data_IF_074288557405
#
_entry.id   IF_074288557405
#
_cell.length_a   1.000
_cell.length_b   1.000
_cell.length_c   1.000
_cell.angle_alpha   90.00
_cell.angle_beta   90.00
_cell.angle_gamma   90.00
#
_symmetry.space_group_name_H-M   'P 1'
#
loop_
_entity.id
_entity.type
_entity.pdbx_description
1 polymer ?
#
# COMPACT_ATOMS: atom_id res chain seq x y z
N UNK A 1 -56.33 41.75 22.52
CA UNK A 1 -57.09 41.04 23.43
C UNK A 1 -57.20 39.53 23.68
N UNK A 2 -57.01 38.64 24.44
CA UNK A 2 -57.37 37.58 25.26
C UNK A 2 -55.81 36.98 25.16
N UNK A 3 -55.84 36.54 26.99
CA UNK A 3 -54.72 36.35 27.99
C UNK A 3 -53.98 34.95 27.53
N UNK A 4 -53.23 34.84 27.97
CA UNK A 4 -52.35 33.79 28.72
C UNK A 4 -52.75 32.63 29.76
N UNK A 5 -52.50 31.10 29.72
CA UNK A 5 -52.63 30.66 30.97
C UNK A 5 -51.39 29.80 31.36
N UNK A 6 -50.73 30.37 31.96
CA UNK A 6 -49.21 29.30 32.65
C UNK A 6 -49.62 28.89 33.90
N UNK A 7 -49.80 27.70 33.83
CA UNK A 7 -49.89 26.41 35.16
C UNK A 7 -48.99 26.85 36.57
N UNK A 8 -49.42 26.93 37.35
CA UNK A 8 -48.42 26.97 38.37
C UNK A 8 -48.04 25.74 39.15
N UNK A 9 -46.97 25.88 38.86
CA UNK A 9 -45.73 24.95 39.74
C UNK A 9 -44.92 25.26 41.14
N UNK A 10 -45.27 26.55 41.46
CA UNK A 10 -45.02 27.03 42.70
C UNK A 10 -45.87 26.48 43.78
N UNK A 11 -46.95 25.95 43.98
CA UNK A 11 -47.45 25.92 45.15
C UNK A 11 -46.88 24.30 45.83
N UNK A 12 -46.31 23.53 44.93
CA UNK A 12 -46.20 22.06 45.51
C UNK A 12 -44.64 21.61 46.42
N UNK A 13 -43.78 23.21 45.76
CA UNK A 13 -42.42 22.91 46.94
C UNK A 13 -42.53 23.58 48.26
N UNK A 14 -43.29 24.68 47.96
CA UNK A 14 -43.50 25.54 49.47
C UNK A 14 -44.00 24.48 50.75
N UNK A 15 -44.86 23.89 50.77
CA UNK A 15 -44.83 22.65 51.45
C UNK A 15 -43.92 21.96 51.94
N UNK A 16 -42.92 21.38 51.23
CA UNK A 16 -42.01 20.54 51.59
C UNK A 16 -41.02 21.01 52.15
N UNK A 17 -40.35 22.70 52.09
CA UNK A 17 -39.67 23.55 52.78
C UNK A 17 -39.74 24.21 54.21
N UNK A 18 -41.64 24.08 54.60
CA UNK A 18 -41.72 24.89 55.63
C UNK A 18 -41.96 23.37 56.64
N UNK A 19 -42.25 22.15 56.22
CA UNK A 19 -42.46 20.80 57.58
C UNK A 19 -40.27 20.21 57.32
N UNK A 20 -39.73 21.15 56.38
CA UNK A 20 -37.98 20.62 56.78
C UNK A 20 -37.77 22.00 57.69
N UNK A 21 -38.00 22.96 58.29
CA UNK A 21 -37.80 23.49 58.36
C UNK A 21 -38.07 23.46 59.94
N UNK A 22 -39.39 22.81 60.29
CA UNK A 22 -39.69 22.25 61.63
C UNK A 22 -38.88 21.38 62.45
N UNK A 23 -38.85 20.35 61.13
CA UNK A 23 -37.59 19.38 61.86
C UNK A 23 -36.08 19.84 61.83
N UNK A 24 -36.02 20.51 61.63
CA UNK A 24 -34.57 21.50 61.45
C UNK A 24 -34.32 21.61 63.01
N UNK A 25 -35.43 22.31 63.20
CA UNK A 25 -35.08 22.86 65.01
C UNK A 25 -34.93 21.94 66.34
N UNK A 26 -35.35 20.73 65.56
CA UNK A 26 -34.92 19.42 66.96
C UNK A 26 -33.48 18.83 66.60
N UNK A 27 -32.93 18.84 65.76
CA UNK A 27 -31.64 17.92 65.62
C UNK A 27 -30.55 18.70 65.25
N UNK A 28 -29.82 19.23 65.86
CA UNK A 28 -29.20 20.43 66.23
C UNK A 28 -28.10 20.50 64.90
N UNK A 29 -27.84 21.34 64.12
CA UNK A 29 -27.16 22.08 63.20
C UNK A 29 -26.24 21.00 62.68
N UNK A 30 -25.24 20.95 63.26
CA UNK A 30 -24.07 19.84 62.75
C UNK A 30 -24.60 18.84 62.76
N UNK A 31 -25.73 18.07 62.87
CA UNK A 31 -25.88 16.87 62.26
C UNK A 31 -26.72 16.83 60.90
N UNK A 32 -27.48 18.10 60.65
CA UNK A 32 -27.81 18.56 58.96
C UNK A 32 -26.87 18.43 58.21
N UNK A 33 -25.71 19.48 58.67
CA UNK A 33 -24.54 19.56 57.76
C UNK A 33 -23.75 18.06 57.75
N UNK A 34 -23.96 17.49 58.07
CA UNK A 34 -23.36 15.87 58.17
C UNK A 34 -24.03 15.17 57.54
N UNK A 35 -25.39 15.39 57.57
CA UNK A 35 -26.20 14.51 57.04
C UNK A 35 -26.17 14.83 55.32
N UNK A 36 -26.09 15.74 54.84
CA UNK A 36 -26.56 16.85 53.61
C UNK A 36 -24.72 16.20 52.98
N UNK A 37 -23.91 16.77 53.76
CA UNK A 37 -22.80 16.00 53.52
C UNK A 37 -22.69 13.88 53.30
N UNK A 38 -23.19 13.79 53.97
CA UNK A 38 -23.33 12.44 53.32
C UNK A 38 -23.85 12.09 52.13
N UNK A 39 -24.87 12.97 51.98
CA UNK A 39 -26.41 12.74 51.10
C UNK A 39 -25.37 13.63 49.56
N UNK A 40 -24.55 14.07 49.62
CA UNK A 40 -23.68 14.41 48.65
C UNK A 40 -22.52 13.52 48.48
N UNK A 41 -22.21 13.43 49.20
CA UNK A 41 -20.76 12.25 49.35
C UNK A 41 -21.74 11.03 49.02
N UNK A 42 -23.11 10.80 49.17
CA UNK A 42 -23.50 9.34 48.38
C UNK A 42 -24.13 9.91 46.94
N UNK A 43 -24.54 10.60 46.77
CA UNK A 43 -25.20 11.15 45.36
C UNK A 43 -23.49 11.11 44.64
N UNK A 44 -22.43 12.06 45.17
CA UNK A 44 -20.92 12.07 44.75
C UNK A 44 -20.83 10.55 43.88
N UNK A 45 -20.75 9.67 45.06
CA UNK A 45 -20.15 8.55 45.09
C UNK A 45 -20.97 7.20 44.50
N UNK A 46 -22.31 7.55 43.85
CA UNK A 46 -22.83 6.55 43.41
C UNK A 46 -23.57 6.85 42.23
N UNK A 47 -23.62 8.23 41.61
CA UNK A 47 -24.48 9.01 40.74
C UNK A 47 -23.39 9.76 39.32
N UNK A 48 -21.76 9.60 40.05
CA UNK A 48 -20.78 10.48 39.00
C UNK A 48 -20.16 9.23 38.54
N UNK A 49 -20.09 8.06 39.11
CA UNK A 49 -19.49 6.82 38.50
C UNK A 49 -19.57 6.75 37.17
N UNK A 50 -18.51 7.29 36.73
CA UNK A 50 -18.45 6.79 35.21
C UNK A 50 -19.06 5.00 34.38
N UNK A 51 -19.99 4.91 33.37
CA UNK A 51 -20.97 3.84 33.16
C UNK A 51 -19.56 3.01 32.63
N UNK A 52 -19.23 1.62 32.63
CA UNK A 52 -18.47 1.03 31.94
C UNK A 52 -18.99 0.77 30.45
N UNK A 53 -17.85 1.19 29.26
CA UNK A 53 -18.46 1.12 28.14
C UNK A 53 -18.26 -0.62 27.44
N UNK A 54 -18.59 -0.47 25.96
CA UNK A 54 -18.23 -1.64 25.24
C UNK A 54 -16.95 -1.62 24.48
N UNK A 55 -15.97 -2.43 24.05
CA UNK A 55 -15.22 -2.65 23.08
C UNK A 55 -15.30 -3.60 22.54
N UNK A 56 -15.50 -3.64 21.30
CA UNK A 56 -15.58 -4.64 20.18
C UNK A 56 -14.48 -4.38 19.07
N UNK A 57 -13.65 -5.30 18.92
CA UNK A 57 -12.17 -5.59 18.16
C UNK A 57 -11.96 -6.46 16.73
N UNK A 58 -12.10 -6.48 15.45
CA UNK A 58 -12.37 -7.43 14.58
C UNK A 58 -10.73 -7.58 13.77
N UNK A 59 -10.38 -8.83 14.05
CA UNK A 59 -8.70 -9.12 14.00
C UNK A 59 -9.10 -9.65 12.59
N UNK A 60 -8.08 -8.92 11.48
CA UNK A 60 -7.93 -9.55 10.38
C UNK A 60 -6.66 -9.45 9.29
N UNK A 61 -6.32 -10.47 8.91
CA UNK A 61 -5.02 -10.52 8.46
C UNK A 61 -4.92 -9.29 7.36
N UNK A 62 -3.11 -8.58 7.39
CA UNK A 62 -2.68 -7.21 6.76
C UNK A 62 -3.54 -7.72 5.30
N UNK A 63 -4.03 -6.77 5.14
CA UNK A 63 -4.30 -6.66 3.05
C UNK A 63 -5.10 -7.30 2.53
N UNK A 64 -6.34 -8.30 3.82
CA UNK A 64 -7.16 -9.33 3.45
C UNK A 64 -8.12 -8.64 4.75
N UNK A 65 -9.39 -8.14 4.50
CA UNK A 65 -10.32 -7.76 5.47
C UNK A 65 -11.38 -9.16 5.65
N UNK A 66 -11.09 -9.88 4.61
CA UNK A 66 -12.27 -11.04 4.66
C UNK A 66 -11.40 -12.58 5.45
N UNK A 67 -10.22 -12.21 5.67
CA UNK A 67 -9.51 -13.42 5.99
C UNK A 67 -9.38 -13.06 7.50
N UNK A 68 -10.27 -12.88 8.07
CA UNK A 68 -10.65 -12.54 9.44
C UNK A 68 -9.59 -14.02 9.91
N UNK A 69 -9.39 -13.31 11.73
CA UNK A 69 -8.27 -14.36 12.19
C UNK A 69 -8.80 -14.92 13.99
N UNK A 70 -9.63 -15.78 13.90
CA UNK A 70 -10.01 -17.02 14.82
C UNK A 70 -9.34 -16.99 16.12
N UNK A 71 -9.73 -17.24 17.06
CA UNK A 71 -8.69 -17.86 18.40
C UNK A 71 -7.44 -16.77 18.70
N UNK A 72 -7.64 -15.52 18.29
CA UNK A 72 -6.49 -13.92 18.95
C UNK A 72 -6.81 -14.25 20.20
N UNK A 73 -5.77 -14.12 20.64
CA UNK A 73 -5.53 -13.32 21.99
C UNK A 73 -5.84 -12.05 22.52
N UNK A 74 -6.61 -11.32 22.57
CA UNK A 74 -6.73 -10.20 22.83
C UNK A 74 -6.59 -9.14 23.88
N UNK A 75 -5.81 -8.51 24.21
CA UNK A 75 -5.90 -8.04 25.35
C UNK A 75 -5.99 -6.45 25.78
N UNK A 76 -6.64 -6.21 26.98
CA UNK A 76 -6.98 -4.55 27.03
C UNK A 76 -6.57 -4.24 28.60
N UNK A 77 -5.13 -3.22 28.33
CA UNK A 77 -4.86 -2.75 29.08
C UNK A 77 -4.62 -1.33 29.57
N UNK A 78 -4.66 -1.17 30.88
CA UNK A 78 -4.54 0.72 30.97
C UNK A 78 -3.59 0.86 30.77
N UNK A 79 -3.32 2.55 31.13
CA UNK A 79 -2.22 3.41 31.36
C UNK A 79 -0.76 3.14 31.10
N UNK A 80 -0.93 2.25 32.69
CA UNK A 80 0.11 1.63 33.35
C UNK A 80 0.69 0.65 32.68
N UNK A 81 -0.30 -0.35 31.35
CA UNK A 81 0.43 -1.36 30.61
C UNK A 81 -0.25 -2.39 31.71
N UNK A 82 -1.15 -2.10 32.87
CA UNK A 82 -1.68 -3.09 33.26
C UNK A 82 -2.68 -4.02 32.94
N UNK A 83 -3.15 -5.10 32.66
CA UNK A 83 -4.33 -5.98 32.53
C UNK A 83 -5.38 -5.54 32.73
N UNK A 84 -6.29 -5.55 32.22
CA UNK A 84 -7.77 -4.75 32.56
C UNK A 84 -8.74 -5.99 32.47
N UNK A 85 -8.67 -6.50 30.94
CA UNK A 85 -9.35 -7.72 30.83
C UNK A 85 -8.61 -8.78 29.51
N UNK A 86 -8.91 -9.55 29.18
CA UNK A 86 -8.90 -10.03 28.01
C UNK A 86 -10.11 -11.33 27.40
N UNK A 87 -9.95 -11.11 26.37
CA UNK A 87 -10.89 -11.98 25.46
C UNK A 87 -10.16 -12.52 24.17
N UNK A 88 -11.15 -13.83 23.62
CA UNK A 88 -10.48 -14.55 22.28
C UNK A 88 -11.55 -14.65 21.41
N UNK A 89 -10.52 -13.93 20.37
CA UNK A 89 -11.65 -13.98 18.98
C UNK A 89 -12.53 -14.98 18.70
N UNK A 90 -13.50 -14.85 18.35
CA UNK A 90 -15.04 -15.55 17.81
C UNK A 90 -14.07 -16.32 16.26
N UNK A 91 -15.58 -17.05 15.78
CA UNK A 91 -15.33 -17.55 14.26
C UNK A 91 -15.04 -16.42 13.38
N UNK A 92 -15.89 -15.39 13.48
CA UNK A 92 -15.71 -13.84 12.54
C UNK A 92 -14.54 -13.26 12.90
N UNK A 93 -13.63 -13.73 14.10
CA UNK A 93 -12.37 -13.05 14.15
C UNK A 93 -12.94 -11.75 15.13
N UNK A 94 -14.16 -11.71 15.75
CA UNK A 94 -14.27 -10.58 16.75
C UNK A 94 -13.86 -10.92 18.30
N UNK A 95 -13.69 -9.82 19.45
CA UNK A 95 -13.42 -10.02 20.48
C UNK A 95 -14.40 -8.96 20.93
N UNK A 96 -14.82 -8.91 22.34
CA UNK A 96 -16.37 -7.82 23.09
C UNK A 96 -15.50 -7.96 24.35
N UNK A 97 -15.20 -6.67 24.92
CA UNK A 97 -15.20 -6.61 25.96
C UNK A 97 -16.55 -5.64 26.29
N UNK A 98 -17.14 -6.18 27.72
CA UNK A 98 -18.00 -5.48 28.22
C UNK A 98 -17.91 -5.11 29.71
N UNK A 99 -18.12 -3.62 29.71
CA UNK A 99 -17.43 -3.14 30.95
C UNK A 99 -15.99 -2.67 31.24
N UNK A 100 -15.70 -2.14 30.09
CA UNK A 100 -14.38 -1.49 29.38
C UNK A 100 -14.45 0.10 30.50
N UNK A 101 -13.30 0.15 31.03
CA UNK A 101 -13.22 1.64 32.01
C UNK A 101 -13.22 2.78 30.74
N UNK A 102 -14.63 3.60 31.18
CA UNK A 102 -14.34 4.89 30.66
C UNK A 102 -13.83 6.06 30.99
N UNK A 103 -13.73 6.92 30.45
CA UNK A 103 -13.14 8.09 30.26
C UNK A 103 -10.96 7.61 30.97
N UNK A 104 -10.95 6.66 31.03
CA UNK A 104 -9.58 6.56 30.68
C UNK A 104 -9.11 5.98 29.70
N UNK A 105 -7.65 6.37 29.24
CA UNK A 105 -6.67 5.57 27.89
C UNK A 105 -6.68 4.13 28.34
N UNK A 106 -6.51 3.58 26.96
CA UNK A 106 -6.63 1.87 27.23
C UNK A 106 -6.11 2.00 25.86
N UNK A 107 -5.51 0.45 25.99
CA UNK A 107 -4.63 0.03 25.09
C UNK A 107 -4.82 -1.55 24.54
N UNK A 108 -4.87 -2.05 23.22
CA UNK A 108 -4.82 -3.16 22.97
C UNK A 108 -3.99 -3.49 22.34
N UNK A 109 -3.69 -4.92 22.54
CA UNK A 109 -2.79 -5.81 22.52
C UNK A 109 -3.63 -7.01 21.27
N UNK A 110 -3.01 -7.99 20.46
CA UNK A 110 -3.22 -8.93 20.09
C UNK A 110 -2.47 -10.27 19.38
N UNK A 111 -2.15 -11.43 20.07
CA UNK A 111 -1.45 -12.31 19.77
C UNK A 111 -1.89 -13.81 19.32
N UNK A 112 -1.76 -13.34 18.42
CA UNK A 112 -2.65 -14.62 17.17
C UNK A 112 -2.01 -15.70 16.64
N UNK A 113 -0.78 -15.44 17.59
CA UNK A 113 -0.29 -16.82 17.72
C UNK A 113 1.08 -16.86 16.56
N UNK A 114 1.80 -18.12 16.52
CA UNK A 114 3.52 -17.95 15.68
C UNK A 114 2.94 -17.42 14.26
N UNK A 115 2.04 -17.52 13.72
CA UNK A 115 2.01 -17.19 12.09
C UNK A 115 1.86 -15.77 12.41
N UNK A 116 1.69 -14.92 13.10
CA UNK A 116 1.56 -13.51 13.08
C UNK A 116 2.47 -12.82 14.26
N UNK A 117 2.30 -11.41 13.58
CA UNK A 117 3.33 -10.71 15.08
C UNK A 117 2.63 -10.00 15.48
N UNK A 118 2.90 -10.37 16.61
CA UNK A 118 1.97 -9.35 17.90
C UNK A 118 1.98 -7.97 17.64
N UNK A 119 0.29 -7.35 17.24
CA UNK A 119 0.00 -6.46 17.52
C UNK A 119 0.05 -5.22 18.96
N UNK A 120 0.88 -4.65 18.89
CA UNK A 120 0.73 -4.10 20.16
C UNK A 120 0.99 -2.28 20.07
N UNK A 121 -0.24 -1.70 21.06
CA UNK A 121 -0.31 -0.32 20.90
C UNK A 121 -1.51 0.11 20.45
N UNK A 122 -2.63 -0.58 20.38
CA UNK A 122 -3.74 0.41 19.43
C UNK A 122 -4.76 1.05 20.67
N UNK A 123 -4.96 2.34 20.72
CA UNK A 123 -5.04 3.23 21.77
C UNK A 123 -6.83 3.38 21.70
N UNK A 124 -7.30 3.37 22.78
CA UNK A 124 -8.52 3.19 22.68
C UNK A 124 -9.18 4.20 23.85
N UNK A 125 -10.25 5.63 23.86
CA UNK A 125 -10.23 5.83 24.97
C UNK A 125 -12.52 5.86 24.37
N UNK A 126 -13.03 5.66 25.60
CA UNK A 126 -14.70 5.44 25.79
C UNK A 126 -14.46 6.89 26.91
N UNK A 127 -16.20 7.18 25.97
CA UNK A 127 -16.78 8.42 26.86
C UNK A 127 -17.95 6.74 27.98
N UNK A 128 -18.21 7.76 29.35
CA UNK A 128 -19.01 6.88 30.04
C UNK A 128 -20.19 6.29 29.06
N UNK A 129 -20.47 4.98 28.96
CA UNK A 129 -21.24 3.93 28.75
C UNK A 129 -21.18 3.69 27.14
N UNK A 130 -19.63 4.63 26.70
CA UNK A 130 -20.13 4.32 24.87
C UNK A 130 -19.49 3.08 24.71
N UNK A 131 -19.40 3.16 23.35
CA UNK A 131 -18.86 1.86 22.68
C UNK A 131 -17.70 2.25 21.71
N UNK A 132 -16.87 1.61 21.49
CA UNK A 132 -15.60 1.87 20.50
C UNK A 132 -15.74 0.12 19.67
N UNK A 133 -15.49 0.24 18.42
CA UNK A 133 -15.27 -0.73 17.25
C UNK A 133 -13.26 -0.47 16.81
N UNK A 134 -12.65 -1.17 16.83
CA UNK A 134 -11.39 -0.99 16.21
C UNK A 134 -11.20 -2.76 15.68
N UNK A 135 -10.36 -2.21 14.32
CA UNK A 135 -9.79 -3.37 13.72
C UNK A 135 -8.41 -3.15 13.81
N UNK A 136 -7.96 -4.71 14.02
CA UNK A 136 -6.25 -5.25 14.14
C UNK A 136 -6.11 -5.50 12.90
N UNK A 137 -5.16 -5.16 12.05
CA UNK A 137 -4.86 -5.79 11.26
C UNK A 137 -3.44 -6.24 11.08
N UNK A 138 -3.16 -7.33 10.85
CA UNK A 138 -2.41 -8.41 11.94
C UNK A 138 -1.52 -8.67 10.50
N UNK A 139 0.00 -8.86 11.02
CA UNK A 139 0.97 -8.79 9.77
C UNK A 139 1.67 -10.27 10.14
N UNK A 140 1.91 -10.90 9.18
CA UNK A 140 2.46 -11.91 8.72
C UNK A 140 3.76 -12.60 9.54
N UNK A 141 4.11 -13.28 10.55
CA UNK A 141 5.34 -13.58 11.00
C UNK A 141 6.45 -14.32 10.13
N UNK A 142 6.45 -13.60 8.84
CA UNK A 142 7.28 -13.95 7.70
C UNK A 142 8.36 -12.82 8.29
N UNK A 143 9.64 -13.18 7.88
CA UNK A 143 10.89 -12.45 8.18
C UNK A 143 11.78 -12.22 7.08
N UNK A 144 11.25 -10.89 5.86
CA UNK A 144 11.99 -10.70 4.98
C UNK A 144 12.08 -9.34 5.34
N UNK A 145 13.31 -9.35 4.09
CA UNK A 145 14.21 -8.24 4.41
C UNK A 145 14.16 -7.66 2.59
N UNK A 146 14.82 -6.51 2.45
CA UNK A 146 14.25 -5.61 1.24
C UNK A 146 15.59 -5.18 1.15
N UNK A 147 16.02 -4.94 -0.24
CA UNK A 147 17.31 -4.07 -0.68
C UNK A 147 16.63 -3.78 -2.04
N UNK A 148 16.41 -2.72 -1.83
CA UNK A 148 16.32 -1.38 -3.35
C UNK A 148 17.07 -0.69 -3.55
N UNK A 149 17.39 -1.16 -5.46
CA UNK A 149 18.44 -0.19 -6.11
C UNK A 149 17.58 1.27 -6.89
N UNK A 150 18.11 1.80 -6.90
CA UNK A 150 17.91 3.01 -8.01
C UNK A 150 15.96 3.09 -8.31
N UNK A 151 16.15 3.50 -6.92
CA UNK A 151 14.35 3.79 -6.78
C UNK A 151 14.07 5.57 -8.20
N UNK A 152 13.53 5.63 -9.31
CA UNK A 152 13.33 7.02 -9.99
C UNK A 152 12.75 8.08 -9.20
N UNK A 153 12.98 8.84 -9.32
CA UNK A 153 12.83 9.90 -9.05
C UNK A 153 11.99 11.25 -10.38
N UNK A 154 11.65 10.45 -11.63
CA UNK A 154 10.80 10.54 -12.78
C UNK A 154 10.24 9.86 -13.52
N UNK A 155 9.14 9.95 -14.21
CA UNK A 155 8.58 9.07 -14.92
C UNK A 155 7.09 9.78 -16.26
N UNK A 156 7.66 9.48 -16.91
CA UNK A 156 6.49 10.30 -18.24
C UNK A 156 4.71 9.69 -18.19
N UNK A 157 4.32 10.58 -18.27
CA UNK A 157 2.77 10.33 -18.24
C UNK A 157 1.88 9.05 -18.93
N UNK A 158 1.85 8.43 -18.35
CA UNK A 158 1.29 7.23 -18.49
C UNK A 158 2.48 6.01 -18.91
N UNK A 159 3.39 6.50 -18.55
CA UNK A 159 4.78 5.23 -18.83
C UNK A 159 4.96 4.69 -17.42
N UNK A 160 5.69 3.61 -17.19
CA UNK A 160 6.08 2.60 -16.54
C UNK A 160 7.78 2.86 -15.86
N UNK A 161 7.94 2.66 -14.81
CA UNK A 161 9.51 2.67 -14.57
C UNK A 161 9.55 1.45 -13.76
N UNK A 162 10.26 0.76 -13.84
CA UNK A 162 10.95 -1.01 -13.21
C UNK A 162 12.11 -0.32 -11.83
N UNK A 163 11.81 -0.88 -11.03
CA UNK A 163 12.66 -0.85 -9.84
C UNK A 163 13.32 -2.54 -9.54
N UNK A 164 14.65 -2.46 -9.43
CA UNK A 164 15.24 -3.47 -8.84
C UNK A 164 15.18 -3.92 -7.12
N UNK A 165 14.34 -4.95 -7.12
CA UNK A 165 14.37 -5.12 -5.06
C UNK A 165 14.74 -6.54 -5.09
N UNK A 166 15.40 -6.94 -4.46
CA UNK A 166 16.07 -8.08 -3.58
C UNK A 166 15.32 -8.14 -2.67
N UNK A 167 14.63 -9.59 -2.74
CA UNK A 167 13.66 -9.96 -1.26
C UNK A 167 14.81 -11.10 -0.96
N UNK A 168 14.95 -11.23 0.10
CA UNK A 168 15.68 -11.94 0.87
C UNK A 168 15.28 -13.04 1.93
N UNK A 169 14.44 -14.46 2.21
CA UNK A 169 13.59 -14.97 2.85
C UNK A 169 14.23 -15.37 4.08
N UNK A 170 14.07 -14.86 4.98
CA UNK A 170 15.16 -15.07 6.37
C UNK A 170 14.77 -16.51 7.14
N UNK A 171 13.15 -17.00 7.16
CA UNK A 171 12.63 -18.17 7.74
C UNK A 171 13.72 -19.63 6.98
N UNK A 172 13.35 -20.13 7.57
CA UNK A 172 13.60 -21.64 6.82
C UNK A 172 12.66 -22.67 5.74
N UNK A 173 11.13 -21.83 5.76
CA UNK A 173 10.14 -22.34 5.30
C UNK A 173 9.76 -21.12 4.13
N UNK A 174 9.50 -21.63 2.91
CA UNK A 174 8.67 -20.51 1.85
C UNK A 174 8.01 -19.20 2.14
N UNK A 175 8.30 -18.55 1.46
CA UNK A 175 6.90 -16.99 1.71
C UNK A 175 6.46 -16.62 0.30
N UNK A 176 5.07 -16.34 0.26
CA UNK A 176 5.08 -16.27 -1.07
C UNK A 176 5.24 -14.33 -1.40
N UNK A 177 5.75 -14.31 -2.16
CA UNK A 177 5.95 -12.97 -2.51
C UNK A 177 4.93 -12.45 -3.15
N UNK A 178 4.38 -11.24 -3.18
CA UNK A 178 3.72 -10.27 -3.70
C UNK A 178 3.67 -8.81 -3.70
N UNK A 179 3.65 -8.06 -4.48
CA UNK A 179 3.73 -6.42 -4.09
C UNK A 179 3.11 -5.51 -4.38
N UNK A 180 2.39 -4.75 -3.36
CA UNK A 180 0.92 -3.89 -3.71
C UNK A 180 1.60 -2.50 -3.25
N UNK A 181 0.82 -1.38 -4.02
CA UNK A 181 1.21 -0.17 -3.73
C UNK A 181 0.37 0.52 -2.82
N UNK A 182 0.75 0.86 -1.59
CA UNK A 182 -0.26 1.78 -0.89
C UNK A 182 -0.47 3.03 -1.38
N UNK A 183 -1.35 4.05 -0.89
CA UNK A 183 -1.34 5.52 -1.19
C UNK A 183 -2.21 5.75 -2.97
N UNK A 184 -0.71 6.87 -3.61
CA UNK A 184 -1.05 7.19 -4.67
C UNK A 184 -0.37 5.77 -5.69
N UNK A 185 -0.17 4.64 -5.57
CA UNK A 185 0.74 3.91 -5.77
C UNK A 185 -0.19 2.49 -5.89
N UNK A 186 -1.59 3.03 -5.62
CA UNK A 186 -2.23 1.57 -5.52
C UNK A 186 -3.28 1.38 -6.65
N UNK A 187 -2.89 -0.01 -7.34
CA UNK A 187 -3.53 -0.47 -8.10
C UNK A 187 -2.42 -0.08 -9.52
N UNK A 188 -1.12 0.20 -9.25
CA UNK A 188 -0.29 0.91 -10.13
C UNK A 188 1.20 0.24 -10.43
N UNK A 189 1.27 -0.96 -9.14
CA UNK A 189 2.65 -1.76 -8.95
C UNK A 189 2.23 -3.29 -9.41
N UNK A 190 3.61 -3.71 -10.51
CA UNK A 190 2.68 -4.73 -11.49
C UNK A 190 3.91 -5.45 -11.27
N UNK A 191 4.87 -6.64 -10.76
CA UNK A 191 5.36 -7.52 -10.26
C UNK A 191 5.09 -8.97 -10.56
N UNK A 192 6.14 -9.79 -10.56
CA UNK A 192 5.53 -11.66 -10.52
C UNK A 192 5.27 -11.84 -8.86
N UNK A 193 4.50 -12.56 -8.65
CA UNK A 193 3.78 -13.50 -7.68
C UNK A 193 4.53 -15.04 -7.71
N UNK A 194 4.57 -15.00 -6.44
CA UNK A 194 5.51 -15.93 -6.42
C UNK A 194 6.07 -17.08 -5.04
N UNK A 195 6.18 -17.79 -5.06
CA UNK A 195 7.16 -18.23 -3.92
C UNK A 195 8.12 -18.08 -4.21
N UNK A 196 9.32 -17.77 -2.56
CA UNK A 196 10.63 -17.59 -2.26
C UNK A 196 11.00 -18.96 -1.26
N UNK A 197 11.46 -19.76 -1.74
CA UNK A 197 12.36 -20.71 -0.39
C UNK A 197 12.92 -19.93 0.85
N UNK A 198 12.92 -20.61 1.80
CA UNK A 198 13.49 -20.30 2.89
C UNK A 198 14.82 -20.46 2.69
N UNK A 199 15.33 -19.21 3.32
CA UNK A 199 17.02 -19.01 3.05
C UNK A 199 17.71 -18.75 2.04
N UNK A 200 16.74 -17.80 1.02
CA UNK A 200 17.10 -17.43 -0.21
C UNK A 200 16.55 -16.24 -0.39
N UNK A 201 17.15 -15.93 -1.80
CA UNK A 201 17.55 -14.32 -2.26
C UNK A 201 17.10 -14.52 -3.78
N UNK A 202 16.04 -13.48 -3.73
CA UNK A 202 16.09 -13.53 -5.91
C UNK A 202 15.28 -11.87 -5.72
N UNK A 203 15.68 -11.11 -6.86
CA UNK A 203 16.08 -10.32 -7.44
C UNK A 203 14.68 -10.39 -8.17
N UNK A 204 13.13 -9.20 -7.79
CA UNK A 204 12.21 -8.88 -8.39
C UNK A 204 12.51 -7.43 -9.30
N UNK A 205 11.66 -7.51 -10.63
CA UNK A 205 11.77 -6.46 -11.22
C UNK A 205 10.16 -5.66 -11.12
N UNK A 206 9.86 -4.73 -10.07
CA UNK A 206 8.94 -4.23 -9.95
C UNK A 206 8.56 -2.89 -10.76
N UNK A 207 7.69 -3.17 -11.61
CA UNK A 207 7.38 -1.85 -12.19
C UNK A 207 5.95 -1.15 -11.53
N UNK A 208 6.67 0.38 -11.70
CA UNK A 208 5.10 1.15 -11.20
C UNK A 208 5.04 2.31 -12.37
N UNK A 209 3.57 2.19 -12.36
CA UNK A 209 2.66 3.23 -13.67
C UNK A 209 2.55 4.50 -13.03
N UNK A 210 2.73 5.41 -13.33
CA UNK A 210 2.08 6.94 -13.62
C UNK A 210 0.79 7.34 -13.88
N UNK A 211 0.74 7.84 -13.56
CA UNK A 211 -1.28 8.50 -14.15
C UNK A 211 -0.92 8.82 -15.95
N UNK A 212 -2.07 8.38 -16.17
CA UNK A 212 -2.25 8.47 -18.16
C UNK A 212 -2.57 9.35 -18.47
N UNK A 213 -2.35 10.73 -17.68
CA UNK A 213 -3.64 12.46 -18.12
C UNK A 213 -2.73 13.63 -17.81
N UNK A 214 -1.54 13.55 -17.19
CA UNK A 214 -0.75 15.16 -16.83
C UNK A 214 0.48 15.00 -16.32
N UNK A 215 1.14 15.66 -16.83
CA UNK A 215 2.68 16.03 -16.35
C UNK A 215 2.54 17.24 -15.54
N UNK A 216 3.71 17.74 -14.84
CA UNK A 216 3.76 18.31 -13.94
C UNK A 216 3.47 18.06 -12.34
N UNK A 217 2.12 16.93 -12.61
CA UNK A 217 1.66 16.21 -11.27
C UNK A 217 3.32 15.28 -10.61
N UNK A 218 2.83 14.89 -8.98
CA UNK A 218 4.15 14.13 -8.61
C UNK A 218 3.08 12.33 -7.95
N UNK A 219 3.92 11.53 -8.08
CA UNK A 219 2.62 10.06 -7.36
C UNK A 219 4.52 9.71 -6.22
N UNK A 220 3.75 9.54 -5.17
CA UNK A 220 4.23 9.13 -4.09
C UNK A 220 3.16 7.91 -2.94
N UNK A 221 3.86 7.56 -2.60
CA UNK A 221 3.56 6.26 -1.74
C UNK A 221 4.38 4.93 -1.54
N UNK A 222 4.05 4.08 -0.84
CA UNK A 222 4.86 3.07 -0.16
C UNK A 222 4.62 1.86 -1.41
N UNK A 223 5.45 1.04 -1.78
CA UNK A 223 5.35 -0.58 -2.03
C UNK A 223 6.22 -1.03 -1.43
N UNK A 224 5.10 -2.23 -0.99
CA UNK A 224 5.65 -3.02 0.58
C UNK A 224 5.11 -4.32 -0.15
N UNK A 225 5.87 -5.54 0.10
CA UNK A 225 5.36 -6.46 0.35
C UNK A 225 4.09 -7.29 1.07
N UNK A 226 3.26 -8.07 0.48
CA UNK A 226 1.51 -7.85 0.88
C UNK A 226 2.23 -9.05 2.27
N UNK A 227 1.01 -8.72 3.16
CA UNK A 227 0.65 -9.06 4.17
C UNK A 227 2.06 -9.04 5.48
N UNK A 228 3.25 -8.05 4.91
CA UNK A 228 4.22 -7.40 5.90
C UNK A 228 4.02 -5.57 5.84
N UNK A 229 4.72 -5.45 6.45
CA UNK A 229 4.76 -3.72 6.83
C UNK A 229 6.24 -3.51 5.92
N UNK A 230 7.11 -4.57 5.48
CA UNK A 230 7.89 -4.32 4.89
C UNK A 230 8.30 -3.70 2.94
N UNK A 231 8.78 -2.43 3.12
CA UNK A 231 8.74 -1.74 1.60
C UNK A 231 9.54 -0.79 1.63
N UNK A 232 9.24 -0.02 0.38
CA UNK A 232 10.15 0.90 0.11
C UNK A 232 9.26 2.12 0.08
N UNK A 233 9.71 3.80 0.01
CA UNK A 233 8.93 4.83 -1.00
C UNK A 233 9.55 5.20 -1.81
N UNK A 234 8.23 5.52 -2.71
CA UNK A 234 8.29 6.07 -4.31
C UNK A 234 8.20 7.23 -3.98
N UNK A 235 8.51 8.21 -4.36
CA UNK A 235 8.20 9.62 -5.09
C UNK A 235 9.10 10.03 -6.21
N UNK A 236 8.40 10.44 -7.48
CA UNK A 236 8.56 10.40 -8.61
C UNK A 236 7.76 11.44 -9.22
N UNK A 237 8.56 12.54 -9.69
CA UNK A 237 7.88 13.91 -10.43
C UNK A 237 7.30 13.15 -12.27
N UNK A 238 6.06 13.47 -12.02
CA UNK A 238 5.28 13.24 -13.42
C UNK A 238 5.50 13.76 -14.55
N UNK A 239 6.78 13.49 -15.43
CA UNK A 239 7.15 14.53 -16.71
C UNK A 239 6.43 14.44 -18.41
N UNK A 240 6.33 15.04 -19.04
CA UNK A 240 6.01 15.02 -20.46
C UNK A 240 7.01 13.68 -20.99
N UNK A 241 6.08 12.49 -21.45
CA UNK A 241 6.42 10.98 -21.94
C UNK A 241 7.60 11.45 -23.12
N UNK A 242 8.28 10.62 -22.86
CA UNK A 242 9.41 10.26 -23.95
C UNK A 242 9.17 9.73 -24.87
N UNK A 243 9.28 10.19 -26.05
CA UNK A 243 9.48 9.80 -27.22
C UNK A 243 10.91 9.53 -28.12
N UNK A 244 10.85 8.59 -28.96
CA UNK A 244 12.34 8.18 -29.86
C UNK A 244 11.99 8.15 -31.23
N UNK A 245 13.13 8.33 -32.26
CA UNK A 245 12.98 8.24 -33.50
C UNK A 245 13.73 7.44 -33.85
N UNK A 246 14.05 6.92 -34.96
CA UNK A 246 14.85 5.81 -35.46
C UNK A 246 14.74 6.23 -37.05
N UNK A 247 16.29 5.80 -37.19
CA UNK A 247 16.78 6.31 -38.47
C UNK A 247 18.12 5.50 -38.66
N UNK A 248 17.95 4.63 -40.04
CA UNK A 248 17.05 4.77 -41.02
C UNK A 248 15.54 4.13 -40.41
N UNK A 249 14.46 4.48 -40.83
CA UNK A 249 13.23 4.09 -40.26
C UNK A 249 12.45 2.71 -41.25
N UNK A 250 13.28 2.23 -42.05
CA UNK A 250 13.37 0.87 -42.81
C UNK A 250 14.79 0.99 -43.47
N UNK A 251 15.06 -0.88 -43.58
CA UNK A 251 15.91 -1.53 -43.67
C UNK A 251 15.79 -2.17 -44.91
N UNK A 252 16.65 -2.02 -46.45
CA UNK A 252 16.34 -2.68 -47.54
C UNK A 252 17.85 -2.91 -48.23
N UNK A 253 18.19 -4.01 -48.20
CA UNK A 253 19.62 -4.72 -48.57
C UNK A 253 19.52 -5.93 -49.16
N UNK A 254 20.38 -6.50 -50.10
CA UNK A 254 20.82 -7.18 -51.08
C UNK A 254 22.47 -7.93 -50.18
N UNK A 255 22.44 -9.62 -50.22
CA UNK A 255 23.32 -9.92 -49.61
C UNK A 255 23.43 -11.78 -50.18
N UNK A 256 24.66 -11.86 -50.47
CA UNK A 256 24.91 -13.24 -50.84
C UNK A 256 24.38 -14.77 -49.97
N UNK A 257 23.73 -15.47 -50.33
CA UNK A 257 23.64 -16.56 -49.24
C UNK A 257 25.03 -16.57 -48.67
N UNK A 258 25.06 -16.83 -47.50
CA UNK A 258 26.15 -17.14 -46.34
C UNK A 258 26.79 -16.04 -46.26
N UNK A 259 26.60 -15.06 -46.27
CA UNK A 259 26.70 -13.39 -45.68
C UNK A 259 26.08 -12.87 -44.20
N UNK A 260 26.93 -12.23 -43.82
CA UNK A 260 26.02 -11.30 -42.76
C UNK A 260 26.27 -9.84 -43.22
N UNK A 261 24.81 -9.25 -42.96
CA UNK A 261 24.78 -7.93 -43.39
C UNK A 261 24.63 -7.64 -42.10
N UNK A 262 25.88 -5.98 -41.97
CA UNK A 262 25.86 -5.42 -40.93
C UNK A 262 25.45 -4.07 -41.02
N UNK A 263 24.27 -3.93 -40.48
CA UNK A 263 23.11 -2.42 -40.38
C UNK A 263 23.53 -1.56 -38.90
N UNK A 264 23.37 -0.16 -38.75
CA UNK A 264 23.34 0.31 -37.50
C UNK A 264 21.84 1.43 -37.86
N UNK A 265 21.33 1.02 -36.65
CA UNK A 265 20.09 2.20 -36.54
C UNK A 265 20.36 3.02 -35.30
N UNK A 266 20.40 4.42 -35.57
CA UNK A 266 20.69 5.56 -34.44
C UNK A 266 18.73 5.39 -34.20
N UNK A 267 18.96 5.66 -32.59
CA UNK A 267 17.83 6.23 -31.66
C UNK A 267 18.42 7.30 -31.00
N UNK A 268 17.31 8.46 -31.44
CA UNK A 268 17.48 9.37 -30.75
C UNK A 268 16.20 9.87 -30.11
N UNK A 269 16.45 9.94 -28.26
CA UNK A 269 15.29 10.44 -27.54
C UNK A 269 14.76 11.45 -28.15
N UNK A 270 13.88 11.63 -28.54
CA UNK A 270 12.92 13.37 -28.59
C UNK A 270 11.91 13.91 -27.69
N UNK A 271 12.18 13.37 -26.46
CA UNK A 271 11.43 13.78 -25.22
C UNK A 271 12.65 14.72 -25.03
N UNK A 272 11.43 15.44 -24.00
CA UNK A 272 12.25 16.64 -23.43
C UNK A 272 12.80 16.28 -21.68
N UNK A 273 12.46 15.50 -20.66
CA UNK A 273 12.60 15.35 -19.29
C UNK A 273 12.81 14.34 -19.03
N UNK A 274 12.47 13.29 -19.48
CA UNK A 274 13.02 11.83 -19.31
C UNK A 274 13.91 10.89 -20.13
N UNK A 275 14.62 10.29 -19.24
CA UNK A 275 15.58 9.14 -19.81
C UNK A 275 15.08 7.89 -20.34
N UNK A 276 15.31 7.52 -21.66
CA UNK A 276 14.89 6.58 -22.24
C UNK A 276 15.93 5.26 -21.43
N UNK A 277 15.53 4.41 -20.76
CA UNK A 277 16.15 3.60 -19.97
C UNK A 277 15.63 2.31 -19.71
N UNK A 278 14.26 1.59 -20.03
CA UNK A 278 13.74 0.50 -20.77
C UNK A 278 13.85 0.25 -21.94
N UNK A 279 14.71 0.31 -22.74
CA UNK A 279 14.20 -0.10 -24.49
C UNK A 279 14.63 -0.73 -24.42
N UNK A 280 13.53 -2.04 -25.23
CA UNK A 280 13.78 -3.75 -25.26
C UNK A 280 13.67 -3.25 -27.02
N UNK A 281 13.72 -4.19 -27.62
CA UNK A 281 13.59 -5.19 -29.41
C UNK A 281 13.30 -6.10 -29.36
N UNK A 282 12.48 -6.46 -29.95
CA UNK A 282 11.88 -7.86 -30.40
C UNK A 282 11.59 -8.13 -32.34
N UNK A 283 12.67 -9.22 -32.72
CA UNK A 283 12.41 -9.58 -33.84
C UNK A 283 11.15 -10.48 -34.56
N UNK A 284 10.54 -10.11 -35.76
CA UNK A 284 9.77 -10.77 -36.40
C UNK A 284 9.81 -10.75 -37.72
N UNK A 285 8.56 -11.87 -38.17
CA UNK A 285 8.63 -12.16 -39.60
C UNK A 285 9.99 -13.10 -40.16
N UNK A 286 10.10 -13.28 -41.06
CA UNK A 286 10.96 -14.36 -41.52
C UNK A 286 12.39 -14.42 -41.94
N UNK A 287 13.05 -13.09 -40.67
CA UNK A 287 14.34 -12.73 -40.49
C UNK A 287 14.35 -13.50 -38.87
N UNK A 288 13.46 -13.76 -38.00
CA UNK A 288 13.70 -13.48 -36.85
C UNK A 288 14.51 -14.07 -36.45
N UNK A 289 14.77 -15.87 -36.78
CA UNK A 289 15.72 -16.81 -36.25
C UNK A 289 17.35 -16.19 -36.93
N UNK A 290 17.13 -15.11 -38.27
CA UNK A 290 18.57 -15.04 -38.50
C UNK A 290 19.20 -13.41 -37.88
N UNK A 291 18.03 -12.58 -37.19
CA UNK A 291 18.55 -11.51 -37.43
C UNK A 291 18.90 -11.64 -35.15
N UNK A 292 20.40 -10.87 -35.58
CA UNK A 292 20.29 -10.39 -34.10
C UNK A 292 20.16 -8.36 -33.60
N UNK A 293 19.61 -8.22 -32.76
CA UNK A 293 19.92 -6.78 -32.23
C UNK A 293 21.04 -6.55 -31.16
N UNK A 294 21.93 -6.02 -31.00
CA UNK A 294 22.28 -5.33 -30.06
C UNK A 294 22.93 -3.47 -30.02
N UNK A 295 22.53 -3.32 -28.50
CA UNK A 295 23.17 -1.68 -28.37
C UNK A 295 24.27 -1.24 -28.31
N UNK A 296 24.99 -0.46 -28.54
CA UNK A 296 26.10 0.02 -28.02
C UNK A 296 26.82 0.15 -27.03
N UNK A 297 25.84 0.19 -25.32
CA UNK A 297 25.66 0.64 -24.17
C UNK A 297 24.55 0.10 -23.44
N UNK A 298 23.93 -0.05 -22.09
CA UNK A 298 23.14 -0.33 -21.62
C UNK A 298 22.54 1.19 -20.57
N UNK A 299 23.58 2.24 -20.87
CA UNK A 299 23.06 3.42 -20.42
C UNK A 299 21.72 4.14 -20.61
N UNK A 300 21.24 4.52 -19.78
CA UNK A 300 19.91 5.91 -20.28
C UNK A 300 20.34 6.36 -21.14
N UNK A 301 18.99 6.95 -22.47
CA UNK A 301 19.28 7.14 -23.55
C UNK A 301 18.39 8.49 -23.07
N UNK A 302 19.48 9.95 -22.55
CA UNK A 302 18.92 11.33 -22.46
C UNK A 302 18.44 11.99 -22.89
N UNK A 303 17.36 13.16 -23.15
CA UNK A 303 16.93 14.01 -24.07
C UNK A 303 18.14 14.51 -25.10
N UNK A 304 17.28 14.37 -26.27
CA UNK A 304 18.37 14.76 -27.63
C UNK A 304 19.24 14.01 -27.36
N UNK A 305 19.93 12.77 -26.90
CA UNK A 305 20.92 12.08 -26.78
C UNK A 305 20.77 11.02 -27.85
N UNK A 306 21.42 10.57 -28.78
CA UNK A 306 21.34 9.23 -30.13
C UNK A 306 22.24 8.24 -29.33
N UNK A 307 21.57 6.96 -29.65
CA UNK A 307 22.64 5.60 -29.44
C UNK A 307 22.32 4.67 -30.68
N UNK A 308 23.38 4.04 -30.67
CA UNK A 308 23.27 3.11 -31.82
C UNK A 308 23.20 1.84 -31.68
N UNK A 309 22.14 1.34 -31.73
CA UNK A 309 21.91 -0.34 -32.44
C UNK A 309 22.59 -1.07 -33.68
N UNK A 310 23.35 -2.05 -33.09
CA UNK A 310 24.08 -2.51 -34.74
C UNK A 310 22.68 -3.86 -34.36
N UNK A 311 22.64 -3.93 -35.69
CA UNK A 311 22.03 -4.80 -36.54
C UNK A 311 22.53 -6.10 -37.31
N UNK A 312 22.69 -7.17 -37.21
CA UNK A 312 23.55 -8.75 -37.66
C UNK A 312 22.28 -9.44 -38.20
N UNK A 313 22.24 -9.72 -39.66
CA UNK A 313 21.43 -10.59 -40.26
C UNK A 313 22.45 -11.82 -40.96
N UNK A 314 21.75 -12.93 -40.42
CA UNK A 314 23.11 -13.81 -40.88
C UNK A 314 22.21 -14.45 -42.36
N UNK A 315 22.33 -14.55 -43.50
CA UNK A 315 21.59 -15.03 -44.58
C UNK A 315 21.69 -16.79 -44.10
N UNK A 316 20.92 -17.29 -43.66
CA UNK A 316 20.53 -18.98 -43.86
C UNK A 316 20.22 -19.48 -44.80
N UNK A 317 19.55 -18.41 -45.69
CA UNK A 317 18.03 -19.07 -46.38
C UNK A 317 18.41 -19.22 -47.88
N UNK A 318 17.79 -19.83 -49.33
CA UNK A 318 18.22 -19.69 -49.88
C UNK A 318 17.61 -18.88 -51.09
N UNK A 319 18.34 -18.35 -52.52
CA UNK A 319 17.54 -17.23 -52.63
C UNK A 319 16.38 -16.83 -52.60
N UNK A 320 16.05 -15.70 -52.49
CA UNK A 320 14.73 -15.08 -52.36
C UNK A 320 14.32 -13.86 -51.53
N UNK A 321 13.13 -13.44 -51.48
CA UNK A 321 13.13 -12.48 -50.88
C UNK A 321 12.32 -12.61 -49.29
N UNK A 322 12.70 -11.54 -48.41
CA UNK A 322 12.39 -12.17 -46.74
C UNK A 322 11.83 -10.81 -46.20
N UNK A 323 10.79 -11.06 -45.55
CA UNK A 323 10.16 -9.62 -45.05
C UNK A 323 9.99 -9.52 -43.64
N UNK A 324 10.45 -8.92 -42.58
CA UNK A 324 10.47 -8.64 -41.40
C UNK A 324 10.49 -7.21 -40.47
N UNK A 325 10.67 -7.57 -39.02
CA UNK A 325 10.41 -5.75 -38.49
C UNK A 325 11.01 -6.35 -37.10
N UNK A 326 11.93 -5.10 -36.90
CA UNK A 326 12.50 -4.83 -35.80
C UNK A 326 11.76 -3.96 -34.97
N UNK A 327 11.10 -4.37 -33.72
CA UNK A 327 9.57 -3.39 -33.15
C UNK A 327 10.88 -3.31 -31.95
N UNK A 328 10.87 -1.93 -31.90
CA UNK A 328 12.01 -0.78 -30.48
C UNK A 328 10.64 -0.62 -29.76
N UNK A 329 10.82 -1.00 -28.49
CA UNK A 329 9.57 -0.71 -27.28
C UNK A 329 10.05 -0.44 -25.82
N UNK A 330 9.92 1.13 -25.69
CA UNK A 330 9.93 1.00 -24.29
C UNK A 330 8.43 1.37 -23.15
N UNK A 331 8.26 0.98 -22.20
CA UNK A 331 7.11 1.39 -21.14
C UNK A 331 6.23 2.13 -21.84
N UNK A 332 6.00 3.32 -22.76
CA UNK A 332 5.10 4.37 -23.13
C UNK A 332 4.85 4.51 -24.72
N UNK A 333 6.30 3.64 -25.57
CA UNK A 333 6.02 3.86 -26.97
C UNK A 333 6.50 2.77 -28.02
N UNK A 334 6.15 2.52 -28.76
CA UNK A 334 6.59 0.83 -29.56
C UNK A 334 6.52 1.74 -31.53
N UNK A 335 7.77 1.22 -31.56
CA UNK A 335 8.00 1.72 -32.99
C UNK A 335 8.62 0.42 -33.98
N UNK A 336 7.82 0.29 -35.12
CA UNK A 336 8.89 -1.22 -35.47
C UNK A 336 9.68 -0.26 -37.10
N UNK A 337 10.61 -1.37 -37.23
CA UNK A 337 11.98 -0.74 -38.19
C UNK A 337 11.07 -2.14 -39.24
N UNK A 338 10.67 -1.63 -40.59
CA UNK A 338 10.58 -2.96 -41.60
C UNK A 338 12.05 -3.52 -41.88
N UNK A 339 12.20 -4.25 -42.20
CA UNK A 339 13.19 -4.65 -43.19
C UNK A 339 12.81 -5.86 -44.19
N UNK A 340 13.57 -5.65 -45.38
CA UNK A 340 13.73 -6.07 -46.68
C UNK A 340 14.82 -6.30 -47.28
N UNK A 341 15.17 -8.31 -47.07
CA UNK A 341 16.14 -8.57 -47.51
C UNK A 341 16.05 -9.87 -48.33
N UNK A 342 16.60 -9.39 -49.91
CA UNK A 342 16.75 -10.18 -51.30
C UNK A 342 18.48 -10.90 -50.52
N UNK A 343 18.01 -11.93 -51.01
CA UNK A 343 19.11 -13.25 -51.20
C UNK A 343 19.53 -13.83 -52.27
N UNK A 344 20.70 -13.37 -52.86
CA UNK A 344 20.65 -14.02 -54.13
C UNK A 344 21.53 -15.11 -54.06
N UNK A 345 20.85 -15.93 -54.77
CA UNK A 345 21.68 -17.46 -54.96
C UNK A 345 22.73 -17.49 -55.75
N UNK A 346 24.01 -18.22 -54.83
CA UNK A 346 25.21 -18.04 -55.42
C UNK A 346 25.63 -19.02 -56.42
#
# INVERSE_FOLDING_TARGET
MGDEEGGDLKGKFGGLLEKAKETVNRIGAKRIVVGALLVVILIWGVFLRPVPGKISVSVVELDNEEQVVSGAQVYLLNADGKMVGSEVTDEAGRAEFRGAPADAELTIEVDAGAMYKTLRGMSVRLESGGSSSLEAKMERATSLDLKVANVPNTVGAGCGKSVAVEVTNLDEEPADIEFIGGGELEGRVFAPSEQLAGKTSKTYIVQIRARNDKAGDSISGMVRLKYTRKGFSVDMNVVEKSDFKLSPSTIKSNINAGETLKEYITITNTGKSEDIDDLSFTVAGDIKDWTTVTMTNNDPIRPKEEKIATINVDAGGSGGKYLGQIIFSTSCVTKPVPIEIAIKSG
#
